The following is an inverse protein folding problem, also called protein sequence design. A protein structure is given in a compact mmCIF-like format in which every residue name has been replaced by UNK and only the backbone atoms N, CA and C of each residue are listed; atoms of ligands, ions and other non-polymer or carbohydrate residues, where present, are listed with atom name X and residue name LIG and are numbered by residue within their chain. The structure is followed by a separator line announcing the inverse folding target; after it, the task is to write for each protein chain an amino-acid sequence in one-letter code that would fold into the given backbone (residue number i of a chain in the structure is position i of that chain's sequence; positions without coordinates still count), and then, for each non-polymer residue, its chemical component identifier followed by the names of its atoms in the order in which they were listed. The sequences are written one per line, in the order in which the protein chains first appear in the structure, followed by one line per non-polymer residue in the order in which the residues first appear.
data_IF_816556450940
#
_entry.id   IF_816556450940
#
_cell.length_a   1.000
_cell.length_b   1.000
_cell.length_c   1.000
_cell.angle_alpha   90.00
_cell.angle_beta   90.00
_cell.angle_gamma   90.00
#
_symmetry.space_group_name_H-M   'P 1'
#
loop_
_entity.id
_entity.type
_entity.pdbx_description
1 polymer ?
#
# COMPACT_ATOMS: atom_id res chain seq x y z
N UNK A 1 12.38 -6.66 10.49
CA UNK A 1 11.11 -7.46 9.91
C UNK A 1 12.11 -9.23 9.09
N UNK A 2 13.04 -9.03 8.40
CA UNK A 2 13.76 -10.33 7.86
C UNK A 2 14.13 -11.10 9.47
N UNK A 3 14.76 -11.00 10.84
CA UNK A 3 14.96 -11.69 11.56
C UNK A 3 13.59 -12.39 12.14
N UNK A 4 12.32 -11.22 12.14
CA UNK A 4 11.19 -12.23 12.39
C UNK A 4 10.47 -13.07 11.42
N UNK A 5 10.82 -12.66 10.71
CA UNK A 5 10.34 -13.44 9.36
C UNK A 5 10.85 -14.92 9.55
N UNK A 6 12.66 -14.93 9.39
CA UNK A 6 13.03 -16.09 10.35
C UNK A 6 12.94 -16.98 11.31
N UNK A 7 12.09 -16.29 12.29
CA UNK A 7 11.88 -16.61 13.77
C UNK A 7 10.50 -17.66 13.11
N UNK A 8 9.63 -17.16 12.35
CA UNK A 8 8.52 -17.83 12.02
C UNK A 8 8.74 -18.99 11.59
N UNK A 9 9.87 -19.11 10.55
CA UNK A 9 10.35 -20.17 9.63
C UNK A 9 10.99 -21.10 10.67
N UNK A 10 11.62 -20.72 11.69
CA UNK A 10 12.27 -21.91 12.59
C UNK A 10 11.63 -22.09 13.61
N UNK A 11 10.10 -21.33 13.80
CA UNK A 11 8.84 -22.39 14.67
C UNK A 11 8.30 -23.04 13.52
N UNK A 12 8.66 -23.42 12.36
CA UNK A 12 8.35 -24.24 11.56
C UNK A 12 6.72 -24.21 10.68
N UNK A 13 6.25 -22.46 11.08
CA UNK A 13 5.23 -21.60 10.63
C UNK A 13 5.78 -21.54 8.44
N UNK A 14 4.98 -21.68 8.28
CA UNK A 14 5.24 -20.94 6.46
C UNK A 14 4.17 -19.85 6.26
N UNK A 15 4.76 -19.00 5.97
CA UNK A 15 3.89 -17.47 5.66
C UNK A 15 4.18 -17.69 3.94
N UNK A 16 2.42 -17.94 3.74
CA UNK A 16 1.83 -18.11 2.27
C UNK A 16 1.30 -16.95 1.41
N UNK A 17 1.45 -16.25 2.44
CA UNK A 17 1.21 -14.76 1.63
C UNK A 17 1.64 -13.04 2.63
N UNK A 18 2.19 -12.26 1.57
CA UNK A 18 2.14 -11.07 2.71
C UNK A 18 1.02 -9.89 1.81
N UNK A 19 0.39 -9.15 2.88
CA UNK A 19 -0.37 -7.61 2.27
C UNK A 19 -0.02 -6.92 3.04
N UNK A 20 0.76 -5.74 2.34
CA UNK A 20 1.45 -4.67 2.88
C UNK A 20 1.39 -3.10 2.07
N UNK A 21 1.45 -2.33 2.49
CA UNK A 21 1.58 -0.49 1.77
C UNK A 21 2.72 -0.73 1.12
N UNK A 22 3.78 -1.77 0.66
CA UNK A 22 4.29 -1.92 -0.69
C UNK A 22 6.03 -0.97 -0.19
N UNK A 23 6.14 -0.83 1.21
CA UNK A 23 7.02 -0.03 1.59
C UNK A 23 8.56 -1.42 0.97
N UNK A 24 9.57 -0.76 0.21
CA UNK A 24 10.59 -1.18 -0.23
C UNK A 24 11.39 -2.17 0.52
N UNK A 25 11.74 -1.99 2.05
CA UNK A 25 12.02 -2.62 2.93
C UNK A 25 11.13 -3.94 3.01
N UNK A 26 9.77 -3.79 3.38
CA UNK A 26 8.88 -5.09 3.32
C UNK A 26 8.91 -5.71 2.52
N UNK A 27 8.94 -5.28 1.02
CA UNK A 27 9.17 -6.00 -0.16
C UNK A 27 10.14 -6.71 0.01
N UNK A 28 11.66 -6.09 -0.03
CA UNK A 28 13.02 -6.78 0.29
C UNK A 28 13.04 -8.11 1.27
N UNK A 29 12.48 -7.88 2.56
CA UNK A 29 12.42 -8.63 3.46
C UNK A 29 11.71 -9.58 3.12
N UNK A 30 10.43 -9.78 2.46
CA UNK A 30 9.58 -10.38 2.26
C UNK A 30 10.11 -11.60 0.75
N UNK A 31 11.35 -10.70 -0.10
CA UNK A 31 11.68 -11.49 -0.92
C UNK A 31 12.60 -12.13 -0.66
N UNK A 32 13.32 -11.69 0.45
CA UNK A 32 14.24 -12.49 1.43
C UNK A 32 14.32 -13.95 1.82
N UNK A 33 13.04 -13.46 2.81
CA UNK A 33 13.17 -14.71 3.88
C UNK A 33 11.82 -15.19 3.20
N UNK A 34 11.25 -15.15 2.60
CA UNK A 34 10.01 -15.72 2.17
C UNK A 34 9.41 -15.70 0.57
N UNK A 35 10.60 -16.32 -0.32
CA UNK A 35 10.92 -16.29 -1.51
C UNK A 35 9.48 -16.62 -2.56
N UNK A 36 8.55 -17.66 -1.99
CA UNK A 36 7.31 -18.52 -1.84
C UNK A 36 6.51 -17.66 -1.87
N UNK A 37 6.39 -16.72 -0.85
CA UNK A 37 4.75 -15.77 -0.27
C UNK A 37 4.31 -15.19 -1.37
N UNK A 38 2.80 -15.37 -1.59
CA UNK A 38 2.37 -13.86 -2.62
C UNK A 38 2.05 -12.78 -1.97
N UNK A 39 2.73 -11.96 -2.74
CA UNK A 39 2.90 -10.09 -2.44
C UNK A 39 1.24 -9.45 -2.43
N UNK A 40 0.94 -9.18 -1.79
CA UNK A 40 -0.25 -8.20 -2.30
C UNK A 40 -0.12 -6.98 -1.72
N UNK A 41 -0.28 -5.93 -2.92
CA UNK A 41 -0.06 -4.88 -2.49
C UNK A 41 -1.90 -4.03 -1.69
N UNK A 42 -1.53 -3.59 -0.59
CA UNK A 42 -2.76 -2.79 -0.21
C UNK A 42 -3.58 -2.17 -0.93
N UNK A 43 -4.67 -2.31 -1.18
CA UNK A 43 -5.07 -1.38 -2.23
C UNK A 43 -5.52 -0.07 -1.53
N UNK A 44 -6.49 -0.01 -0.18
CA UNK A 44 -6.27 1.18 0.38
C UNK A 44 -5.48 2.10 0.69
N UNK A 45 -4.02 1.54 0.49
CA UNK A 45 -2.41 2.35 1.03
C UNK A 45 -2.54 2.95 -0.51
N UNK A 46 -2.90 2.11 -1.99
CA UNK A 46 -2.12 3.02 -3.20
C UNK A 46 -3.51 4.07 -3.57
N UNK A 47 -4.69 3.58 -3.18
CA UNK A 47 -5.65 4.70 -3.17
C UNK A 47 -5.41 5.87 -2.20
N UNK A 48 -4.96 5.93 -1.06
CA UNK A 48 -5.01 7.01 -0.08
C UNK A 48 -3.55 7.94 -0.08
N UNK A 49 -3.17 7.27 -0.91
CA UNK A 49 -1.91 8.01 -1.46
C UNK A 49 -1.39 8.56 -2.79
N UNK A 50 -2.03 7.66 -3.66
CA UNK A 50 -2.74 8.30 -4.87
C UNK A 50 -3.45 9.68 -4.62
N UNK A 51 -4.53 9.69 -4.36
CA UNK A 51 -5.58 10.48 -4.03
C UNK A 51 -4.87 11.85 -2.91
N UNK A 52 -3.95 11.51 -2.24
CA UNK A 52 -3.44 12.56 -1.44
C UNK A 52 -2.28 13.30 -2.28
N UNK A 53 -1.58 13.01 -3.76
CA UNK A 53 -1.06 13.93 -4.23
C UNK A 53 -2.00 14.31 -5.48
N UNK A 54 -2.76 13.89 -6.16
CA UNK A 54 -4.18 14.11 -7.03
C UNK A 54 -4.29 15.30 -6.58
N UNK A 55 -4.91 15.56 -5.24
CA UNK A 55 -5.90 16.60 -4.35
C UNK A 55 -7.31 16.31 -4.72
N UNK A 56 -7.91 16.68 -3.88
CA UNK A 56 -9.68 16.40 -3.95
C UNK A 56 -9.99 17.25 -4.97
N UNK A 57 -9.40 18.57 -5.87
CA UNK A 57 -10.09 18.77 -6.88
C UNK A 57 -8.68 19.52 -7.96
N UNK A 58 -8.40 18.14 -8.38
CA UNK A 58 -7.28 18.78 -9.45
C UNK A 58 -7.86 19.38 -10.56
N UNK A 59 -6.84 20.56 -11.24
CA UNK A 59 -7.61 21.53 -12.30
C UNK A 59 -7.14 21.35 -13.70
N UNK A 60 -6.23 19.96 -13.79
CA UNK A 60 -5.92 19.38 -14.91
C UNK A 60 -6.80 18.05 -15.66
N UNK A 61 -6.73 18.23 -16.98
CA UNK A 61 -7.74 17.07 -17.17
C UNK A 61 -7.31 15.34 -16.84
N UNK A 62 -5.55 15.40 -16.89
CA UNK A 62 -4.71 14.53 -16.40
C UNK A 62 -5.14 13.87 -14.96
N UNK A 63 -5.29 14.97 -14.31
CA UNK A 63 -5.51 14.95 -12.51
C UNK A 63 -6.85 14.57 -12.51
N UNK A 64 -7.68 14.91 -13.22
CA UNK A 64 -9.23 14.89 -12.81
C UNK A 64 -9.58 13.39 -13.81
N UNK A 65 -9.02 13.09 -14.52
CA UNK A 65 -8.82 11.04 -15.03
C UNK A 65 -8.01 10.61 -14.70
N UNK A 66 -7.03 10.84 -14.14
CA UNK A 66 -6.29 9.53 -13.18
C UNK A 66 -6.90 9.61 -11.79
N UNK A 67 -7.52 10.73 -11.30
CA UNK A 67 -8.67 10.91 -9.74
C UNK A 67 -9.59 9.68 -9.74
N UNK A 68 -10.27 9.64 -11.17
CA UNK A 68 -11.27 8.81 -11.30
C UNK A 68 -11.39 7.44 -11.58
N UNK A 69 -9.93 7.07 -11.82
CA UNK A 69 -9.57 5.76 -12.28
C UNK A 69 -8.62 5.42 -10.58
N UNK A 70 -8.23 6.14 -9.87
CA UNK A 70 -7.71 5.26 -8.97
C UNK A 70 -9.27 5.19 -7.78
N UNK A 71 -9.69 6.11 -7.76
CA UNK A 71 -10.96 5.52 -6.81
C UNK A 71 -11.73 4.26 -7.29
N UNK A 72 -10.96 4.06 -8.48
CA UNK A 72 -12.20 2.63 -8.63
C UNK A 72 -11.39 1.16 -8.35
N UNK A 73 -9.80 1.66 -7.43
CA UNK A 73 -9.42 0.64 -6.99
C UNK A 73 -9.77 -0.45 -6.32
N UNK A 74 -10.57 0.10 -5.44
CA UNK A 74 -10.97 -0.96 -4.23
C UNK A 74 -12.87 -1.54 -4.38
N UNK A 75 -13.03 -1.33 -5.72
CA UNK A 75 -13.96 -1.87 -6.43
C UNK A 75 -14.11 -3.01 -7.44
N UNK A 76 -12.56 -2.99 -7.86
CA UNK A 76 -11.59 -4.15 -8.54
C UNK A 76 -12.53 -5.55 -7.69
N UNK A 77 -13.14 -6.51 -8.37
CA UNK A 77 -13.89 -7.21 -7.89
C UNK A 77 -12.85 -9.20 -8.55
N UNK A 78 -12.85 -9.03 -10.28
CA UNK A 78 -13.25 -9.89 -10.75
C UNK A 78 -11.49 -9.49 -11.70
N UNK A 79 -11.16 -10.47 -12.43
CA UNK A 79 -9.74 -10.58 -13.72
C UNK A 79 -10.65 -9.21 -14.65
N UNK A 80 -11.58 -9.30 -15.22
CA UNK A 80 -12.21 -8.75 -15.83
C UNK A 80 -11.98 -7.04 -15.64
N UNK A 81 -12.44 -6.76 -14.93
CA UNK A 81 -12.73 -5.66 -14.10
C UNK A 81 -10.83 -5.16 -13.45
N UNK A 82 -10.12 -5.92 -13.53
CA UNK A 82 -8.21 -4.99 -12.92
C UNK A 82 -7.46 -5.56 -14.64
N UNK A 83 -7.87 -6.39 -15.90
CA UNK A 83 -7.60 -5.99 -16.93
C UNK A 83 -8.21 -4.75 -17.32
N UNK A 84 -9.25 -4.54 -17.52
CA UNK A 84 -10.09 -3.24 -17.43
C UNK A 84 -9.44 -2.14 -17.34
N UNK A 85 -9.13 -1.76 -15.94
CA UNK A 85 -8.02 -0.91 -15.10
C UNK A 85 -7.05 -0.98 -15.46
N UNK A 86 -5.80 -1.81 -15.67
CA UNK A 86 -4.70 -1.78 -16.03
C UNK A 86 -4.72 -1.28 -17.65
N UNK A 87 -5.54 -1.37 -18.29
CA UNK A 87 -5.55 -1.01 -19.57
C UNK A 87 -5.89 0.44 -19.91
N UNK A 88 -7.01 0.77 -18.92
CA UNK A 88 -7.21 2.36 -18.95
C UNK A 88 -6.03 3.23 -18.27
N UNK A 89 -5.37 2.66 -17.52
CA UNK A 89 -4.16 3.41 -16.82
C UNK A 89 -2.82 3.40 -17.56
N UNK A 90 -2.94 2.49 -18.87
CA UNK A 90 -1.99 2.35 -19.78
C UNK A 90 -2.30 3.29 -21.01
N UNK A 91 -3.78 3.66 -21.48
CA UNK A 91 -4.48 4.29 -22.30
C UNK A 91 -4.10 5.68 -21.57
N UNK A 92 -4.49 5.84 -20.23
CA UNK A 92 -4.31 7.47 -19.29
C UNK A 92 -2.62 7.38 -19.36
N UNK A 93 -1.37 7.23 -19.59
CA UNK A 93 -0.04 6.93 -19.94
C UNK A 93 0.31 7.36 -21.24
N UNK A 94 -0.42 6.78 -21.95
CA UNK A 94 0.06 7.21 -23.57
C UNK A 94 -0.35 8.16 -23.59
N UNK A 95 -2.03 9.14 -22.98
CA UNK A 95 -2.73 10.31 -23.71
C UNK A 95 -1.71 11.38 -22.53
N UNK A 96 -0.56 11.44 -21.30
CA UNK A 96 -0.88 12.35 -20.91
C UNK A 96 0.95 12.07 -20.52
N UNK A 97 1.68 11.14 -21.24
CA UNK A 97 2.82 10.71 -21.32
C UNK A 97 3.80 12.14 -21.20
N UNK A 98 3.90 12.73 -22.04
CA UNK A 98 4.15 14.07 -22.53
C UNK A 98 4.16 14.92 -21.05
N UNK A 99 2.40 15.34 -20.60
CA UNK A 99 2.31 15.88 -19.66
C UNK A 99 3.27 15.90 -18.48
N UNK A 100 3.14 14.29 -18.18
CA UNK A 100 3.97 14.15 -16.77
C UNK A 100 5.64 13.89 -16.88
N UNK A 101 5.72 14.00 -18.48
CA UNK A 101 7.30 14.53 -18.57
C UNK A 101 7.57 15.93 -18.47
N UNK A 102 6.55 16.87 -18.32
CA UNK A 102 6.99 17.90 -18.45
C UNK A 102 8.10 18.66 -17.31
N UNK A 103 8.91 19.74 -17.40
CA UNK A 103 9.59 19.82 -16.48
C UNK A 103 9.80 21.44 -16.41
N UNK A 104 10.10 22.11 -14.92
CA UNK A 104 10.23 23.66 -15.07
C UNK A 104 11.73 23.53 -14.47
N UNK A 105 12.29 24.93 -14.91
CA UNK A 105 13.58 25.16 -14.17
C UNK A 105 13.44 26.44 -13.62
N UNK A 106 14.02 26.13 -11.83
CA UNK A 106 13.35 26.90 -11.15
C UNK A 106 14.57 28.61 -11.41
N UNK A 107 14.38 29.33 -10.98
CA UNK A 107 15.24 30.71 -10.93
C UNK A 107 16.99 30.28 -10.62
N UNK A 108 16.56 28.92 -9.74
CA UNK A 108 18.61 28.85 -9.28
C UNK A 108 18.94 28.03 -10.18
N UNK A 109 17.90 27.23 -11.30
CA UNK A 109 18.47 26.27 -12.23
C UNK A 109 18.25 25.30 -11.63
N UNK A 110 17.62 24.46 -11.01
CA UNK A 110 17.34 23.57 -10.39
C UNK A 110 15.97 22.55 -11.32
N UNK A 111 16.11 21.48 -11.92
CA UNK A 111 14.84 21.19 -12.67
C UNK A 111 14.22 20.36 -12.25
N UNK A 112 13.00 20.53 -12.26
CA UNK A 112 11.97 19.83 -11.06
C UNK A 112 10.73 19.02 -12.29
N UNK A 113 10.21 17.89 -11.94
CA UNK A 113 9.10 17.85 -12.87
C UNK A 113 7.88 18.93 -12.47
N UNK A 114 6.88 19.63 -13.33
CA UNK A 114 6.39 20.70 -13.83
C UNK A 114 4.97 19.83 -12.66
N UNK A 115 4.42 18.83 -13.21
CA UNK A 115 3.58 17.83 -12.39
C UNK A 115 4.11 16.74 -11.99
N UNK A 116 5.07 16.86 -10.93
CA UNK A 116 5.16 16.36 -10.35
C UNK A 116 4.24 15.29 -9.32
N UNK A 117 3.41 15.61 -8.73
CA UNK A 117 2.23 15.19 -8.22
C UNK A 117 1.82 14.20 -8.56
N UNK A 118 1.11 14.17 -10.01
CA UNK A 118 0.17 13.56 -10.79
C UNK A 118 1.16 12.47 -11.22
N UNK A 119 2.17 13.25 -11.66
CA UNK A 119 3.52 11.44 -12.34
C UNK A 119 3.70 10.81 -10.73
N UNK A 120 4.37 11.28 -9.39
CA UNK A 120 3.78 10.48 -8.83
C UNK A 120 3.30 9.61 -8.11
N UNK A 121 1.85 9.75 -8.32
CA UNK A 121 0.52 9.13 -8.04
C UNK A 121 0.56 7.75 -9.39
N UNK A 122 0.53 8.27 -10.69
CA UNK A 122 0.90 7.38 -11.91
C UNK A 122 1.75 6.09 -11.16
N UNK A 123 2.97 6.28 -11.14
CA UNK A 123 4.19 5.66 -11.11
C UNK A 123 3.84 4.75 -9.67
N UNK A 124 3.45 5.12 -8.86
CA UNK A 124 3.41 4.46 -7.63
C UNK A 124 1.85 3.41 -7.72
N UNK A 125 0.58 3.45 -8.51
CA UNK A 125 -0.35 2.87 -8.86
C UNK A 125 0.30 1.69 -10.12
N UNK A 126 1.05 2.54 -11.13
CA UNK A 126 1.44 1.40 -12.02
C UNK A 126 2.60 0.35 -11.55
N UNK A 127 3.71 0.50 -10.67
CA UNK A 127 3.88 0.12 -9.48
C UNK A 127 3.67 -1.08 -9.12
N UNK A 128 2.70 -0.81 -8.59
CA UNK A 128 1.68 -1.42 -7.55
C UNK A 128 1.30 -2.74 -8.64
N UNK A 129 0.90 -2.17 -9.80
CA UNK A 129 -0.13 -3.01 -11.05
C UNK A 129 0.48 -5.23 -11.05
N UNK A 130 2.13 -5.42 -10.26
CA UNK A 130 2.29 -7.13 -10.44
C UNK A 130 1.35 -7.54 -8.95
N UNK A 131 1.32 -6.86 -8.46
CA UNK A 131 0.96 -7.34 -7.07
C UNK A 131 -0.23 -6.67 -6.04
N UNK A 132 -1.10 -6.09 -7.21
CA UNK A 132 -2.12 -5.59 -6.99
C UNK A 132 -2.82 -5.97 -6.99
N UNK A 133 -3.29 -7.18 -7.60
CA UNK A 133 -4.68 -7.95 -7.61
C UNK A 133 -4.60 -9.72 -7.41
N UNK A 134 -3.89 -9.97 -6.67
CA UNK A 134 -3.31 -11.59 -6.44
C UNK A 134 -4.52 -12.13 -5.42
N UNK A 135 -5.49 -11.00 -4.62
CA UNK A 135 -6.57 -11.71 -4.08
C UNK A 135 -7.69 -12.03 -4.60
N UNK A 136 -7.77 -11.81 -6.12
CA UNK A 136 -8.52 -12.48 -7.60
C UNK A 136 -8.12 -13.85 -7.26
N UNK A 137 -7.02 -13.84 -7.22
CA UNK A 137 -6.65 -15.48 -7.87
C UNK A 137 -6.86 -16.40 -6.01
N UNK A 138 -6.87 -15.77 -4.92
CA UNK A 138 -6.60 -16.12 -3.75
C UNK A 138 -7.45 -15.22 -2.90
N UNK A 139 -8.53 -15.62 -2.53
CA UNK A 139 -9.54 -14.82 -1.97
C UNK A 139 -9.47 -15.11 -0.55
N UNK A 140 -8.21 -15.90 0.03
CA UNK A 140 -8.61 -15.92 1.37
C UNK A 140 -7.13 -14.68 1.93
N UNK A 141 -6.58 -13.97 0.91
CA UNK A 141 -5.33 -12.85 0.73
C UNK A 141 -6.80 -11.54 0.82
N UNK A 142 -6.26 -10.94 1.99
CA UNK A 142 -7.11 -9.50 2.47
C UNK A 142 -6.14 -8.85 1.36
N UNK A 143 -7.38 -7.98 0.51
CA UNK A 143 -6.78 -6.74 0.06
C UNK A 143 -6.38 -5.48 0.01
N UNK A 144 -6.77 -5.60 1.52
CA UNK A 144 -6.23 -4.51 2.15
C UNK A 144 -5.68 -4.66 3.57
N UNK A 145 -5.31 -3.92 4.39
CA UNK A 145 -4.54 -3.98 5.83
C UNK A 145 -5.32 -3.57 6.91
N UNK A 146 -6.58 -2.32 6.90
CA UNK A 146 -7.88 -1.83 7.09
C UNK A 146 -7.75 -2.70 8.62
N UNK A 147 -8.17 -3.45 8.45
CA UNK A 147 -8.56 -4.53 9.93
C UNK A 147 -7.44 -4.69 10.50
N UNK A 148 -6.31 -4.88 10.09
CA UNK A 148 -5.06 -4.80 10.95
C UNK A 148 -4.79 -3.60 11.81
N UNK A 149 -5.11 -1.82 10.92
CA UNK A 149 -4.53 -1.28 11.17
C UNK A 149 -5.57 -0.79 12.08
N UNK A 150 -6.59 -0.60 12.51
CA UNK A 150 -8.22 -1.13 13.35
C UNK A 150 -7.52 -1.59 14.64
N UNK A 151 -6.83 -2.93 14.42
CA UNK A 151 -6.65 -3.41 15.44
C UNK A 151 -5.65 -2.88 16.36
N UNK A 152 -4.92 -2.36 15.11
CA UNK A 152 -3.69 -1.45 16.14
C UNK A 152 -3.85 -0.42 17.14
N UNK A 153 -5.06 0.59 16.25
CA UNK A 153 -5.30 1.56 16.45
C UNK A 153 -6.27 1.07 17.53
N UNK A 154 -6.68 0.29 17.84
CA UNK A 154 -7.38 0.14 19.44
C UNK A 154 -6.38 -0.52 20.08
N UNK A 155 -5.61 -0.95 20.19
CA UNK A 155 -4.45 -1.13 21.12
C UNK A 155 -3.48 -0.20 21.37
N UNK A 156 -3.11 0.58 20.77
CA UNK A 156 -2.71 1.98 20.66
C UNK A 156 -3.40 3.06 22.10
N UNK A 157 -4.91 3.30 21.71
CA UNK A 157 -5.75 3.45 22.29
C UNK A 157 -6.09 3.45 24.00
N UNK A 158 -5.93 2.13 24.12
CA UNK A 158 -6.07 1.33 25.18
C UNK A 158 -4.04 1.89 26.11
N UNK A 159 -3.18 0.78 24.92
CA UNK A 159 -1.94 2.04 25.44
C UNK A 159 -1.96 3.32 26.01
N UNK A 160 -2.24 4.02 25.57
CA UNK A 160 -2.46 6.03 25.84
C UNK A 160 -3.18 5.79 27.57
N UNK A 161 -4.07 5.38 27.78
CA UNK A 161 -4.93 5.19 28.47
C UNK A 161 -3.86 4.91 30.32
N UNK A 162 -3.41 3.81 29.69
CA UNK A 162 -1.96 3.54 30.60
C UNK A 162 -0.45 3.86 30.45
N UNK A 163 -0.67 5.02 30.47
CA UNK A 163 0.93 6.37 29.90
C UNK A 163 1.63 5.66 31.27
N UNK A 164 1.70 5.51 32.27
CA UNK A 164 2.37 5.50 33.66
C UNK A 164 2.35 4.09 33.99
N UNK A 165 2.87 3.05 32.85
CA UNK A 165 3.58 1.58 32.78
C UNK A 165 4.70 1.72 32.61
N UNK A 166 5.42 1.17 33.53
CA UNK A 166 7.07 0.81 33.07
C UNK A 166 6.80 -0.11 31.56
N UNK A 167 8.26 -0.02 30.96
CA UNK A 167 8.23 -0.93 29.89
C UNK A 167 8.07 -2.26 29.82
N UNK A 168 8.50 -2.88 30.83
CA UNK A 168 8.05 -4.54 30.97
C UNK A 168 6.36 -4.20 30.87
N UNK A 169 5.86 -3.52 32.25
CA UNK A 169 4.53 -3.53 31.89
C UNK A 169 3.39 -3.30 30.77
N UNK A 170 3.97 -2.38 29.71
CA UNK A 170 3.85 -2.02 28.90
C UNK A 170 3.97 -3.35 27.43
N UNK A 171 4.99 -4.23 27.62
CA UNK A 171 5.06 -5.40 27.08
C UNK A 171 4.15 -6.47 27.32
N UNK A 172 4.24 -6.89 28.94
CA UNK A 172 3.00 -7.76 28.80
C UNK A 172 1.57 -7.23 28.94
N UNK A 173 1.17 -5.95 29.38
CA UNK A 173 -0.12 -5.25 28.51
C UNK A 173 -0.31 -6.06 26.90
N UNK A 174 0.65 -5.57 26.53
CA UNK A 174 0.34 -6.33 24.95
C UNK A 174 0.58 -7.62 24.83
N UNK A 175 0.95 -8.85 25.05
CA UNK A 175 1.08 -9.95 24.78
C UNK A 175 -0.23 -10.48 25.66
N UNK A 176 -0.89 -9.90 26.88
CA UNK A 176 -2.09 -10.38 27.31
C UNK A 176 -3.27 -9.63 26.60
N UNK A 177 -3.02 -8.49 25.98
CA UNK A 177 -4.02 -8.02 24.54
C UNK A 177 -4.18 -9.03 23.61
N UNK A 178 -3.14 -9.19 23.21
CA UNK A 178 -2.54 -10.18 21.64
C UNK A 178 -3.34 -11.30 22.29
N UNK A 179 -3.57 -12.12 23.62
CA UNK A 179 -3.85 -13.43 23.80
C UNK A 179 -4.87 -13.57 23.56
N UNK A 180 -5.72 -12.74 24.71
CA UNK A 180 -7.35 -12.89 24.47
C UNK A 180 -8.27 -12.15 23.26
N UNK A 181 -7.25 -11.90 22.49
CA UNK A 181 -8.07 -11.08 21.08
C UNK A 181 -7.93 -12.43 19.86
N UNK A 182 -7.12 -13.58 20.64
CA UNK A 182 -6.94 -14.57 19.33
C UNK A 182 -7.59 -15.83 19.75
N UNK A 183 -8.34 -15.89 21.06
CA UNK A 183 -9.65 -16.85 21.77
C UNK A 183 -10.36 -16.01 21.07
#
# INVERSE_FOLDING_TARGET
IIKDLETLKSMGIRVASVTSDGEANIIRAVKYACPHAVRQRCLAHIERECLAWITQHPKSSAGITLRRLICQINHIKTHNDARWWVMELNKWHKEYEEFIKERTISPTGERSYTHENIRKAYLHAYRAVPDMFKFIDYPEIPKTTNALESFFGHLKDHMRLHRGLSFEHHRDFVKWYLYFRNE
#
